data_IF_848411130103
#
_entry.id   IF_848411130103
#
_cell.length_a   1.000
_cell.length_b   1.000
_cell.length_c   1.000
_cell.angle_alpha   90.00
_cell.angle_beta   90.00
_cell.angle_gamma   90.00
#
_symmetry.space_group_name_H-M   'P 1'
#
loop_
_entity.id
_entity.type
_entity.pdbx_description
1 polymer ?
#
# COMPACT_ATOMS: atom_id res chain seq x y z
N UNK A 1 -4.51 16.77 2.09
CA UNK A 1 -5.44 16.92 0.65
C UNK A 1 -6.71 17.40 0.70
N UNK A 2 -7.11 17.63 -0.68
CA UNK A 2 -8.41 18.14 -0.70
C UNK A 2 -8.88 17.37 -1.83
N UNK A 3 -11.07 16.88 -1.45
CA UNK A 3 -11.74 17.04 -2.56
C UNK A 3 -11.85 17.72 -4.29
N UNK A 4 -11.61 17.25 -4.99
CA UNK A 4 -11.68 17.34 -6.64
C UNK A 4 -13.16 17.28 -7.34
N UNK A 5 -13.32 15.83 -7.20
CA UNK A 5 -14.60 15.52 -7.41
C UNK A 5 -15.26 13.94 -6.75
N UNK A 6 -16.11 13.08 -6.89
CA UNK A 6 -16.32 12.07 -6.02
C UNK A 6 -14.97 11.22 -6.07
N UNK A 7 -14.37 10.86 -7.34
CA UNK A 7 -13.50 9.86 -7.23
C UNK A 7 -11.81 10.29 -7.65
N UNK A 8 -11.98 11.73 -7.04
CA UNK A 8 -10.45 12.59 -7.43
C UNK A 8 -10.28 13.53 -6.17
N UNK A 9 -8.49 13.43 -5.75
CA UNK A 9 -8.46 13.98 -4.42
C UNK A 9 -7.06 14.72 -5.23
N UNK A 10 -6.99 15.97 -4.92
CA UNK A 10 -5.80 17.02 -4.52
C UNK A 10 -4.42 16.21 -3.22
N UNK A 11 -3.20 15.86 -3.60
CA UNK A 11 -2.64 15.83 -2.63
C UNK A 11 -1.74 16.74 -2.69
N UNK A 12 -1.16 17.78 -1.49
CA UNK A 12 -0.39 18.74 -1.58
C UNK A 12 1.32 18.11 -0.47
N UNK A 13 1.94 18.67 -1.42
CA UNK A 13 3.26 18.61 -0.64
C UNK A 13 3.99 19.67 0.25
N UNK A 14 4.23 19.37 1.72
CA UNK A 14 5.02 20.27 2.41
C UNK A 14 6.52 20.31 2.52
N UNK A 15 7.07 21.50 2.13
CA UNK A 15 8.40 21.52 2.25
C UNK A 15 8.83 22.18 3.71
N UNK A 16 10.32 21.97 3.87
CA UNK A 16 10.45 22.37 4.92
C UNK A 16 11.35 23.60 5.32
N UNK A 17 11.41 24.49 4.11
CA UNK A 17 12.31 25.37 3.46
C UNK A 17 10.86 26.40 3.07
N UNK A 18 10.05 26.16 2.83
CA UNK A 18 9.20 27.21 2.49
C UNK A 18 9.24 27.09 0.69
N UNK A 19 9.65 25.49 0.17
CA UNK A 19 9.43 24.92 -1.24
C UNK A 19 7.98 25.11 -1.55
N UNK A 20 7.77 25.46 -2.70
CA UNK A 20 6.69 25.66 -3.49
C UNK A 20 6.42 24.43 -3.95
N UNK A 21 5.84 23.39 -3.84
CA UNK A 21 6.16 21.98 -4.64
C UNK A 21 4.49 22.07 -5.64
N UNK A 22 4.56 21.17 -6.31
CA UNK A 22 3.54 20.83 -7.37
C UNK A 22 2.71 19.88 -6.55
N UNK A 23 1.47 19.98 -6.22
CA UNK A 23 0.45 19.07 -5.65
C UNK A 23 0.24 17.79 -7.26
N UNK A 24 -0.66 17.14 -6.55
CA UNK A 24 -0.66 16.01 -7.47
C UNK A 24 -2.31 15.60 -7.67
N UNK A 25 -3.16 15.48 -8.46
CA UNK A 25 -4.27 14.94 -8.61
C UNK A 25 -4.74 12.99 -8.79
N UNK A 26 -4.56 12.36 -7.32
CA UNK A 26 -5.21 11.61 -7.49
C UNK A 26 -6.43 10.78 -7.72
N UNK A 27 -6.47 9.57 -8.47
CA UNK A 27 -7.53 8.78 -8.54
C UNK A 27 -8.23 8.09 -7.60
N UNK A 28 -8.94 8.43 -6.63
CA UNK A 28 -9.90 8.04 -5.39
C UNK A 28 -9.98 8.75 -4.06
N UNK A 29 -10.54 7.88 -2.97
CA UNK A 29 -10.24 8.36 -1.90
C UNK A 29 -9.99 8.19 -0.94
N UNK A 30 -9.67 8.52 -0.18
CA UNK A 30 -9.05 7.83 1.52
C UNK A 30 -7.97 7.42 1.45
N UNK A 31 -6.31 8.41 0.71
CA UNK A 31 -5.18 8.42 0.70
C UNK A 31 -4.80 8.55 1.68
N UNK A 32 -3.88 7.06 1.37
CA UNK A 32 -3.09 6.59 2.52
C UNK A 32 -1.58 5.87 1.52
N UNK A 33 -0.69 7.55 2.12
CA UNK A 33 0.37 7.43 2.23
C UNK A 33 1.63 6.52 2.64
N UNK A 34 2.87 6.02 1.71
CA UNK A 34 3.98 5.17 2.40
C UNK A 34 4.85 5.72 1.17
N UNK A 35 6.20 6.81 1.78
CA UNK A 35 7.19 6.69 0.99
C UNK A 35 8.09 5.37 1.14
N UNK A 36 9.18 5.30 -0.21
CA UNK A 36 9.67 4.72 -0.61
C UNK A 36 10.78 5.15 0.33
N UNK A 37 11.89 4.22 0.59
CA UNK A 37 12.83 4.09 1.39
C UNK A 37 13.83 5.67 0.93
N UNK A 38 14.04 5.54 -0.46
CA UNK A 38 15.05 6.56 -0.85
C UNK A 38 14.35 7.72 -1.09
N UNK A 39 13.12 7.77 -0.96
CA UNK A 39 12.50 8.76 -0.72
C UNK A 39 11.76 9.69 -2.30
N UNK A 40 12.54 8.99 -3.67
CA UNK A 40 11.61 9.62 -4.69
C UNK A 40 10.27 9.39 -4.65
N UNK A 41 9.52 7.90 -4.94
CA UNK A 41 8.39 8.11 -4.75
C UNK A 41 7.51 7.70 -3.69
N UNK A 42 6.49 7.67 -3.75
CA UNK A 42 5.42 7.92 -2.82
C UNK A 42 4.22 6.44 -3.39
N UNK A 43 4.47 5.32 -2.45
CA UNK A 43 3.25 4.13 -2.87
C UNK A 43 1.87 4.77 -1.97
N UNK A 44 0.59 4.44 -2.45
CA UNK A 44 -0.26 5.01 -1.71
C UNK A 44 -1.49 4.00 -2.29
N UNK A 45 -2.63 3.51 -0.71
CA UNK A 45 -4.01 3.49 -1.05
C UNK A 45 -4.78 4.44 -1.74
N UNK A 46 -5.72 3.91 -2.05
CA UNK A 46 -7.18 4.80 -2.50
C UNK A 46 -7.55 3.75 -2.56
N UNK A 47 -9.38 4.17 -2.49
CA UNK A 47 -10.22 3.35 -3.19
C UNK A 47 -11.56 4.04 -4.47
N UNK A 48 -12.03 3.81 -5.17
CA UNK A 48 -12.94 4.36 -6.25
C UNK A 48 -14.02 3.49 -6.46
N UNK A 49 -15.12 4.36 -7.00
CA UNK A 49 -16.08 3.79 -7.46
C UNK A 49 -15.75 2.99 -9.07
N UNK A 50 -14.88 2.75 -9.21
CA UNK A 50 -14.51 2.39 -10.87
C UNK A 50 -14.00 0.62 -10.12
N UNK A 51 -13.78 0.17 -9.13
CA UNK A 51 -13.25 -0.84 -8.38
C UNK A 51 -14.39 -1.30 -6.71
N UNK A 52 -15.63 -0.61 -6.99
CA UNK A 52 -16.41 -1.04 -6.17
C UNK A 52 -15.72 -0.64 -4.82
N UNK A 53 -15.28 0.71 -4.30
CA UNK A 53 -14.78 1.27 -3.48
C UNK A 53 -13.34 0.50 -2.36
N UNK A 54 -13.27 -0.52 -3.57
CA UNK A 54 -11.85 -1.75 -2.79
C UNK A 54 -10.57 -0.88 -2.84
N UNK A 55 -9.51 -0.72 -1.79
CA UNK A 55 -8.51 0.04 -1.85
C UNK A 55 -7.51 -0.79 -2.90
N UNK A 56 -6.85 0.38 -3.67
CA UNK A 56 -6.00 0.01 -4.49
C UNK A 56 -4.65 0.50 -4.54
N UNK A 57 -3.97 0.11 -4.46
CA UNK A 57 -2.28 0.10 -4.10
C UNK A 57 -1.61 1.02 -5.66
N UNK A 58 -1.27 2.43 -6.08
CA UNK A 58 -0.60 2.95 -6.41
C UNK A 58 0.59 3.56 -6.43
N UNK A 59 1.76 3.40 -7.12
CA UNK A 59 3.16 4.44 -6.57
C UNK A 59 3.34 6.11 -7.92
N UNK A 60 3.69 6.81 -7.53
CA UNK A 60 4.17 7.97 -8.61
C UNK A 60 5.44 8.64 -8.15
N UNK A 61 5.98 9.07 -8.75
CA UNK A 61 7.33 10.02 -8.45
C UNK A 61 6.25 10.96 -7.59
N UNK A 62 7.41 11.73 -6.35
CA UNK A 62 6.90 12.37 -5.54
C UNK A 62 8.13 13.68 -4.60
N UNK A 63 9.24 13.97 -6.23
CA UNK A 63 10.07 14.41 -5.56
C UNK A 63 10.46 15.74 -6.76
N UNK A 64 10.45 16.83 -6.30
CA UNK A 64 10.82 18.03 -7.03
C UNK A 64 9.76 18.31 -7.82
N UNK A 65 10.13 18.63 -9.29
CA UNK A 65 9.16 19.18 -10.31
C UNK A 65 8.27 17.41 -10.97
N UNK A 66 8.87 16.37 -10.80
CA UNK A 66 8.38 15.33 -11.14
C UNK A 66 6.87 14.92 -10.67
N UNK A 67 6.80 15.55 -8.90
CA UNK A 67 5.49 15.31 -8.40
C UNK A 67 4.69 14.54 -9.28
N UNK A 68 3.79 14.09 -9.35
CA UNK A 68 2.94 13.13 -9.87
C UNK A 68 2.81 12.25 -11.20
N UNK A 69 4.33 12.56 -11.42
CA UNK A 69 4.56 11.61 -12.95
C UNK A 69 4.77 9.96 -12.81
N UNK A 70 4.60 9.40 -13.63
CA UNK A 70 4.77 8.15 -13.57
C UNK A 70 3.84 7.29 -12.83
N UNK A 71 2.53 7.92 -12.38
CA UNK A 71 1.98 7.19 -12.03
C UNK A 71 1.20 5.59 -12.89
N UNK A 72 1.54 4.90 -11.85
CA UNK A 72 1.25 3.30 -12.04
C UNK A 72 0.45 2.73 -11.01
N UNK A 73 -0.77 1.70 -11.88
CA UNK A 73 -1.74 1.47 -10.25
C UNK A 73 -0.82 -0.57 -10.14
N UNK A 74 -0.36 -0.46 -9.05
CA UNK A 74 0.09 -2.08 -8.55
C UNK A 74 -1.00 -3.33 -9.45
N UNK A 75 -2.40 -3.14 -9.71
CA UNK A 75 -3.72 -4.09 -9.81
C UNK A 75 -3.37 -4.84 -8.63
N UNK A 76 -3.36 -4.17 -7.58
CA UNK A 76 -3.60 -5.63 -5.87
C UNK A 76 -4.32 -4.36 -4.71
N UNK A 77 -5.19 -5.20 -4.63
CA UNK A 77 -6.27 -5.16 -3.97
C UNK A 77 -5.43 -5.06 -2.29
N UNK A 78 -5.47 -4.06 -2.03
CA UNK A 78 -4.64 -3.88 -0.16
C UNK A 78 -4.48 -2.21 0.00
N UNK A 79 -4.49 -2.34 1.15
CA UNK A 79 -3.82 -0.95 1.79
C UNK A 79 -2.23 -0.35 1.84
N UNK A 80 -1.57 0.80 1.71
CA UNK A 80 -0.44 0.64 1.74
C UNK A 80 0.36 0.63 3.02
N UNK A 81 -0.65 0.38 4.15
CA UNK A 81 -0.16 0.06 5.62
C UNK A 81 0.31 -1.18 5.47
N UNK A 82 -0.66 -2.53 4.90
CA UNK A 82 -0.16 -3.93 5.29
C UNK A 82 0.69 -4.02 4.09
N UNK A 83 1.65 -2.87 3.67
CA UNK A 83 2.92 -3.26 3.12
C UNK A 83 3.80 -3.22 3.47
N UNK A 84 5.13 -3.34 3.31
CA UNK A 84 6.72 -3.01 4.01
C UNK A 84 7.61 -3.24 2.70
N UNK A 85 8.47 -2.00 2.68
CA UNK A 85 9.34 -2.07 1.30
C UNK A 85 10.76 -2.95 2.33
N UNK A 86 11.36 -3.85 1.33
CA UNK A 86 12.66 -4.03 1.67
C UNK A 86 13.98 -3.32 1.36
N UNK A 87 13.61 -2.59 0.00
CA UNK A 87 14.36 -1.58 -0.90
C UNK A 87 13.42 -1.14 -1.17
N UNK A 88 14.28 -0.08 -2.01
CA UNK A 88 12.99 1.46 -3.34
C UNK A 88 12.50 0.48 -4.11
N UNK A 89 12.47 -0.81 -4.19
CA UNK A 89 11.90 -1.18 -5.43
C UNK A 89 11.01 -2.90 -5.47
N UNK A 90 11.57 -3.60 -4.61
CA UNK A 90 10.61 -4.58 -3.75
C UNK A 90 9.64 -3.90 -2.78
N UNK A 91 8.65 -4.50 -2.57
CA UNK A 91 7.24 -4.32 -1.91
C UNK A 91 7.14 -5.68 -1.08
N UNK A 92 6.24 -5.76 0.05
CA UNK A 92 5.49 -7.29 0.73
C UNK A 92 4.94 -6.49 1.04
N UNK A 93 3.68 -6.85 0.43
CA UNK A 93 1.99 -6.62 0.93
C UNK A 93 1.57 -7.91 1.41
N UNK A 94 0.36 -7.83 2.59
CA UNK A 94 -0.01 -8.71 3.18
C UNK A 94 -1.41 -8.47 2.05
N UNK A 95 -2.07 -9.40 1.48
CA UNK A 95 -3.32 -9.45 0.48
C UNK A 95 -4.41 -10.09 1.14
N UNK A 96 -5.38 -9.30 1.13
CA UNK A 96 -6.80 -9.62 1.69
C UNK A 96 -7.15 -10.54 0.39
N UNK A 97 -7.27 -12.13 0.49
CA UNK A 97 -8.12 -13.07 -0.07
C UNK A 97 -9.32 -12.55 -0.95
N UNK A 98 -10.09 -12.17 -0.19
CA UNK A 98 -11.39 -11.61 -0.90
C UNK A 98 -11.68 -10.16 0.14
N UNK A 99 -11.98 -9.42 -0.89
CA UNK A 99 -12.87 -7.93 -0.41
C UNK A 99 -13.74 -7.51 -0.50
N UNK A 100 -14.92 -7.57 0.61
CA UNK A 100 -15.88 -6.61 -0.04
C UNK A 100 -16.06 -5.52 -0.51
N UNK A 101 -17.32 -5.13 -1.65
CA UNK A 101 -18.12 -3.93 -1.40
C UNK A 101 -17.61 -2.61 -1.05
N UNK A 102 -17.29 -1.80 -0.91
CA UNK A 102 -16.92 -0.94 0.26
C UNK A 102 -15.81 -1.00 1.15
N UNK A 103 -15.07 -1.94 0.93
CA UNK A 103 -14.12 -2.32 2.40
C UNK A 103 -13.17 -1.16 2.39
N UNK A 104 -12.65 -0.42 1.31
CA UNK A 104 -11.79 0.65 1.09
C UNK A 104 -12.42 2.05 2.63
N UNK A 105 -13.89 2.36 2.40
CA UNK A 105 -14.78 3.13 3.33
C UNK A 105 -14.61 2.67 4.73
N UNK A 106 -15.30 1.22 4.75
CA UNK A 106 -14.99 0.16 5.94
C UNK A 106 -14.49 -0.77 6.72
N UNK A 107 -12.92 -0.78 7.03
CA UNK A 107 -12.03 -1.00 7.19
C UNK A 107 -12.63 -2.50 8.18
N UNK A 108 -13.53 -2.36 8.44
CA UNK A 108 -14.03 -3.57 9.13
C UNK A 108 -14.88 -4.67 8.12
N UNK A 109 -14.91 -4.44 7.25
CA UNK A 109 -15.49 -5.19 6.27
C UNK A 109 -13.95 -6.60 6.08
N UNK A 110 -12.87 -6.07 5.96
CA UNK A 110 -11.52 -7.01 6.42
C UNK A 110 -11.20 -7.73 6.82
N UNK A 111 -11.54 -7.33 8.58
CA UNK A 111 -11.45 -8.00 9.63
C UNK A 111 -11.39 -9.62 9.86
N UNK A 112 -11.75 -10.24 8.99
CA UNK A 112 -12.08 -11.60 9.28
C UNK A 112 -11.83 -12.08 7.73
N UNK A 113 -10.94 -11.60 7.08
CA UNK A 113 -10.30 -12.15 5.58
C UNK A 113 -9.01 -12.63 6.19
N UNK A 114 -8.43 -13.79 5.18
CA UNK A 114 -7.22 -14.17 5.06
C UNK A 114 -6.26 -13.53 4.26
N UNK A 115 -5.23 -12.74 4.68
CA UNK A 115 -4.15 -12.68 3.92
C UNK A 115 -3.52 -13.31 3.02
N UNK A 116 -2.51 -13.56 2.06
CA UNK A 116 -1.85 -13.66 0.93
C UNK A 116 -0.38 -13.36 1.07
N UNK A 117 0.55 -13.61 1.52
CA UNK A 117 2.17 -12.47 1.43
C UNK A 117 2.21 -12.37 0.14
N UNK A 118 2.54 -11.30 -0.70
CA UNK A 118 2.67 -11.09 -1.89
C UNK A 118 4.41 -10.07 -1.85
N UNK A 119 5.68 -10.54 -2.97
CA UNK A 119 6.25 -9.99 -2.98
C UNK A 119 6.16 -9.28 -4.74
N UNK A 120 6.36 -7.73 -4.34
CA UNK A 120 5.84 -7.13 -6.10
C UNK A 120 7.01 -6.23 -5.81
N UNK A 121 7.37 -5.96 -7.38
CA UNK A 121 8.29 -5.41 -7.34
C UNK A 121 7.60 -3.89 -8.31
N UNK A 122 7.93 -2.24 -7.50
CA UNK A 122 7.07 -1.56 -8.02
C UNK A 122 7.07 -0.99 -8.92
N UNK A 123 8.38 -1.34 -9.65
CA UNK A 123 8.73 -0.47 -11.08
C UNK A 123 8.02 -1.47 -12.19
N UNK A 124 7.70 -2.97 -12.24
CA UNK A 124 6.91 -3.55 -13.36
C UNK A 124 5.70 -3.47 -13.05
N UNK A 125 5.31 -3.82 -11.70
CA UNK A 125 4.01 -4.50 -11.73
C UNK A 125 3.74 -5.41 -10.81
N UNK A 126 5.10 -6.39 -11.17
CA UNK A 126 4.76 -7.87 -11.31
C UNK A 126 4.61 -8.42 -9.62
N UNK A 127 4.20 -9.40 -9.53
CA UNK A 127 3.95 -9.93 -8.58
C UNK A 127 4.13 -11.70 -7.92
N UNK A 128 5.09 -11.90 -7.21
CA UNK A 128 5.41 -13.17 -6.74
C UNK A 128 4.34 -13.53 -5.22
N UNK A 129 3.45 -14.30 -5.16
CA UNK A 129 3.41 -15.04 -4.08
C UNK A 129 4.49 -15.80 -3.26
N UNK A 130 4.59 -15.19 -1.67
CA UNK A 130 6.00 -15.68 -1.28
C UNK A 130 5.21 -17.00 -0.24
N UNK A 131 4.02 -16.73 0.41
CA UNK A 131 3.19 -17.22 1.25
C UNK A 131 1.35 -17.40 1.36
N UNK A 132 0.89 -18.53 1.20
CA UNK A 132 -0.08 -19.04 2.06
C UNK A 132 0.45 -19.45 2.75
N UNK A 133 0.01 -18.27 3.44
CA UNK A 133 0.01 -19.04 5.34
C UNK A 133 -0.78 -20.37 5.55
N UNK A 134 -0.35 -21.42 5.95
CA UNK A 134 -1.36 -22.71 6.13
C UNK A 134 -2.58 -22.45 7.14
N UNK A 135 -2.19 -21.41 8.12
CA UNK A 135 -2.17 -20.37 9.19
C UNK A 135 -3.29 -19.17 8.23
N UNK A 136 -4.60 -18.99 8.24
CA UNK A 136 -5.15 -17.96 8.19
C UNK A 136 -5.14 -17.23 9.03
N UNK A 137 -4.03 -15.85 8.75
CA UNK A 137 -3.65 -14.73 9.23
C UNK A 137 -4.40 -13.49 8.49
N UNK A 138 -5.02 -12.71 9.17
CA UNK A 138 -5.21 -10.94 9.63
C UNK A 138 -3.65 -10.18 9.43
N UNK A 139 -3.01 -9.65 8.31
CA UNK A 139 -1.47 -9.49 8.91
C UNK A 139 -1.41 -8.38 8.67
N UNK A 140 -1.46 -7.52 10.01
CA UNK A 140 -0.21 -6.08 10.41
C UNK A 140 0.51 -5.46 10.64
N UNK A 141 1.05 -4.66 11.03
CA UNK A 141 1.86 -3.91 11.60
C UNK A 141 3.52 -4.95 10.78
N UNK A 142 3.52 -4.78 9.41
CA UNK A 142 4.49 -5.42 9.06
C UNK A 142 5.87 -5.03 9.22
N UNK A 143 6.89 -5.53 9.46
CA UNK A 143 8.23 -5.33 9.42
C UNK A 143 9.21 -6.22 8.74
N UNK A 144 9.95 -5.80 8.29
CA UNK A 144 10.97 -6.74 7.53
C UNK A 144 12.84 -6.95 8.25
N UNK A 145 13.14 -7.81 8.38
CA UNK A 145 14.56 -7.67 8.93
C UNK A 145 15.41 -7.20 8.06
N UNK A 146 16.68 -6.02 8.39
CA UNK A 146 17.69 -5.55 8.04
C UNK A 146 18.25 -6.31 6.93
N UNK A 147 18.42 -7.40 6.71
CA UNK A 147 19.05 -8.30 6.02
C UNK A 147 17.75 -9.01 4.86
N UNK A 148 16.81 -8.44 5.13
CA UNK A 148 15.55 -9.01 4.12
C UNK A 148 15.33 -10.45 3.61
N UNK A 149 15.61 -11.11 5.26
CA UNK A 149 15.43 -12.88 5.32
C UNK A 149 14.13 -13.28 6.12
N UNK A 150 13.31 -12.06 6.72
CA UNK A 150 12.44 -12.49 7.61
C UNK A 150 11.40 -10.92 7.59
N UNK A 151 10.37 -11.98 7.59
CA UNK A 151 9.18 -10.93 7.72
C UNK A 151 8.28 -10.90 9.18
N UNK A 152 8.07 -10.28 9.82
CA UNK A 152 7.10 -10.28 11.36
C UNK A 152 6.10 -9.52 10.60
N UNK A 153 5.03 -10.10 11.22
CA UNK A 153 3.72 -9.13 11.46
C UNK A 153 3.19 -9.64 12.34
N UNK A 154 1.97 -8.90 13.20
CA UNK A 154 0.92 -8.62 14.18
C UNK A 154 -0.69 -9.80 13.50
N UNK A 155 -0.73 -10.63 13.91
CA UNK A 155 -2.14 -11.02 13.42
C UNK A 155 -3.47 -10.47 13.61
N UNK A 156 -4.15 -9.89 13.22
CA UNK A 156 -5.19 -8.96 14.15
C UNK A 156 -6.56 -9.79 14.66
N UNK A 157 -6.72 -11.07 14.38
CA UNK A 157 -7.42 -12.14 14.85
C UNK A 157 -7.48 -12.11 16.75
N UNK A 158 -6.37 -12.58 16.89
CA UNK A 158 -5.40 -12.63 17.95
C UNK A 158 -4.46 -12.16 18.72
N UNK A 159 -3.84 -10.83 18.54
CA UNK A 159 -3.18 -10.02 18.51
C UNK A 159 -1.56 -10.51 18.73
N UNK A 160 -1.54 -11.70 18.49
CA UNK A 160 -0.16 -12.42 18.39
C UNK A 160 1.30 -12.13 16.70
N UNK A 161 2.28 -12.09 17.68
CA UNK A 161 3.38 -11.69 16.55
C UNK A 161 3.89 -12.71 15.87
N UNK A 162 4.17 -13.03 14.70
CA UNK A 162 4.55 -14.40 13.62
C UNK A 162 5.77 -13.63 13.21
N UNK A 163 6.10 -14.46 12.37
CA UNK A 163 6.95 -14.17 11.00
C UNK A 163 7.51 -15.31 9.78
N UNK A 164 7.50 -14.75 8.50
CA UNK A 164 8.03 -15.80 7.59
C UNK A 164 9.09 -15.67 6.80
N UNK A 165 9.62 -16.41 6.41
CA UNK A 165 10.79 -16.56 5.75
C UNK A 165 10.79 -16.66 4.37
N UNK A 166 11.54 -15.31 3.91
CA UNK A 166 11.34 -14.84 2.81
C UNK A 166 12.47 -15.58 1.61
N UNK A 167 13.74 -16.21 2.40
CA UNK A 167 14.72 -17.39 1.71
C UNK A 167 14.54 -18.68 1.68
#
# INVERSE_FOLDING_TARGET
TEGVDFDRQEVYFVGLHKENFKSMVINGRGFQPKWTPDGNELLYSVYSSNNNFKPTLWVANAIGDTIGNDRRLLNIETWAEKCVFANAIDLYCAVPNKLEEGSGIFEELSEHTKDNLYKINIKTGSKKLIATTNSSYNMSNLIISSDSSLLYFTDKINETLHKVNLK
#
